data_IF_728272284324
#
_entry.id   IF_728272284324
#
_cell.length_a   1.000
_cell.length_b   1.000
_cell.length_c   1.000
_cell.angle_alpha   90.00
_cell.angle_beta   90.00
_cell.angle_gamma   90.00
#
_symmetry.space_group_name_H-M   'P 1'
#
loop_
_entity.id
_entity.type
_entity.pdbx_description
1 polymer ?
#
# COMPACT_ATOMS: atom_id res chain seq x y z
N UNK A 1 -9.39 -3.84 -13.92
CA UNK A 1 -8.73 -2.26 -13.06
C UNK A 1 -7.52 -2.25 -12.54
N UNK A 2 -6.32 -1.35 -12.77
CA UNK A 2 -5.07 -0.99 -11.92
C UNK A 2 -6.02 0.08 -10.59
N UNK A 3 -4.62 -0.23 -9.56
CA UNK A 3 -5.32 0.44 -7.90
C UNK A 3 -3.99 0.61 -7.65
N UNK A 4 -3.80 1.96 -8.10
CA UNK A 4 -1.94 2.48 -6.82
C UNK A 4 -2.76 2.76 -5.28
N UNK A 5 -1.78 1.84 -4.64
CA UNK A 5 -2.34 1.82 -3.12
C UNK A 5 -0.77 2.57 -2.70
N UNK A 6 -0.67 3.81 -1.54
CA UNK A 6 0.26 4.24 -0.87
C UNK A 6 0.18 3.82 0.43
N UNK A 7 1.33 3.10 1.36
CA UNK A 7 1.27 2.72 2.29
C UNK A 7 2.95 2.71 2.64
N UNK A 8 3.10 2.76 3.99
CA UNK A 8 4.36 2.62 5.04
C UNK A 8 4.75 0.76 5.06
N UNK A 9 5.84 0.70 4.70
CA UNK A 9 6.56 -0.74 4.69
C UNK A 9 6.40 -1.57 5.96
N UNK A 10 5.90 -0.84 7.05
CA UNK A 10 5.42 -1.59 8.27
C UNK A 10 3.88 -1.73 8.37
N UNK A 11 3.11 -1.44 7.26
CA UNK A 11 1.51 -1.78 7.06
C UNK A 11 1.73 -2.84 6.24
N UNK A 12 2.53 -3.23 5.32
CA UNK A 12 2.44 -3.90 4.05
C UNK A 12 1.38 -5.31 4.20
N UNK A 13 2.17 -6.14 5.65
CA UNK A 13 1.35 -7.16 5.59
C UNK A 13 -0.01 -7.16 5.86
N UNK A 14 -0.59 -6.03 7.04
CA UNK A 14 -1.76 -5.81 7.46
C UNK A 14 -2.29 -5.65 6.56
N UNK A 15 -1.92 -4.50 5.34
CA UNK A 15 -2.48 -4.19 4.16
C UNK A 15 -3.07 -5.45 3.60
N UNK A 16 -1.85 -6.07 3.06
CA UNK A 16 -2.39 -7.44 2.09
C UNK A 16 -3.31 -8.31 2.46
N UNK A 17 -2.98 -8.93 3.69
CA UNK A 17 -4.48 -9.34 4.67
C UNK A 17 -5.49 -8.86 4.39
N UNK A 18 -5.60 -7.49 4.47
CA UNK A 18 -7.19 -7.13 4.18
C UNK A 18 -7.40 -7.07 2.80
N UNK A 19 -6.39 -6.59 2.07
CA UNK A 19 -6.77 -6.84 0.84
C UNK A 19 -7.52 -8.43 0.64
N UNK A 20 -6.91 -9.78 0.56
CA UNK A 20 -7.09 -10.42 0.58
C UNK A 20 -8.59 -11.20 1.22
N UNK A 21 -8.97 -10.37 1.96
CA UNK A 21 -10.07 -11.07 3.12
C UNK A 21 -11.32 -10.27 1.94
N UNK A 22 -11.10 -8.56 1.33
CA UNK A 22 -12.43 -7.65 1.27
C UNK A 22 -12.12 -8.46 -0.90
N UNK A 23 -11.44 -8.77 -1.55
CA UNK A 23 -11.35 -8.83 -2.84
C UNK A 23 -11.72 -10.04 -3.44
N UNK A 24 -12.70 -9.63 -4.10
CA UNK A 24 -14.04 -11.01 -4.83
C UNK A 24 -12.87 -11.79 -5.60
N UNK A 25 -11.89 -12.04 -5.65
CA UNK A 25 -10.68 -12.92 -6.48
C UNK A 25 -10.61 -14.09 -5.61
N UNK A 26 -10.47 -14.98 -5.64
CA UNK A 26 -9.07 -16.01 -4.90
C UNK A 26 -8.67 -15.91 -5.02
N UNK A 27 -7.49 -15.64 -6.04
CA UNK A 27 -5.80 -15.31 -5.79
C UNK A 27 -5.89 -13.76 -6.69
N UNK A 28 -5.96 -12.43 -5.91
CA UNK A 28 -5.85 -10.99 -6.11
C UNK A 28 -4.61 -10.97 -6.61
N UNK A 29 -4.53 -10.25 -7.32
CA UNK A 29 -2.64 -9.89 -7.94
C UNK A 29 -2.66 -8.56 -6.65
N UNK A 30 -1.68 -8.72 -6.04
CA UNK A 30 -0.94 -7.49 -4.30
C UNK A 30 0.68 -7.79 -4.51
N UNK A 31 1.37 -6.69 -5.42
CA UNK A 31 2.49 -6.56 -5.08
C UNK A 31 3.08 -5.26 -4.65
N UNK A 32 4.02 -5.61 -4.43
CA UNK A 32 4.68 -4.01 -3.74
C UNK A 32 6.29 -3.78 -4.46
N UNK A 33 6.09 -2.10 -4.73
CA UNK A 33 7.03 -1.35 -5.33
C UNK A 33 7.82 -0.76 -3.71
N UNK A 34 9.26 -1.10 -4.09
CA UNK A 34 9.65 -0.36 -2.86
C UNK A 34 9.85 1.13 -3.57
N UNK A 35 9.71 2.32 -3.05
CA UNK A 35 9.83 3.54 -3.33
C UNK A 35 11.40 4.21 -2.76
N UNK A 36 12.50 4.68 -3.71
CA UNK A 36 13.59 4.58 -3.46
C UNK A 36 14.06 6.27 -2.70
N UNK A 37 12.98 6.66 -3.88
CA UNK A 37 12.69 8.94 -3.37
C UNK A 37 11.89 9.25 -4.30
N UNK A 38 11.54 10.69 -3.53
CA UNK A 38 9.96 11.22 -3.79
C UNK A 38 9.76 12.67 -3.38
N UNK A 39 9.44 13.30 -3.85
CA UNK A 39 8.75 14.67 -3.24
C UNK A 39 8.65 14.82 -1.70
N UNK A 40 9.35 15.09 -1.03
CA UNK A 40 9.53 15.06 0.47
C UNK A 40 8.03 15.49 1.08
N UNK A 41 7.58 16.59 1.45
CA UNK A 41 6.14 17.22 1.36
C UNK A 41 4.93 15.88 1.21
N UNK A 42 5.18 14.86 0.17
CA UNK A 42 4.19 14.14 0.00
C UNK A 42 4.54 12.51 0.63
N UNK A 43 5.56 12.26 0.87
CA UNK A 43 6.14 11.05 1.45
C UNK A 43 6.20 11.21 3.13
N UNK A 44 5.87 12.48 3.34
CA UNK A 44 5.76 13.39 4.94
C UNK A 44 4.21 13.59 4.95
N UNK A 45 3.46 13.63 4.24
CA UNK A 45 2.16 13.29 4.26
C UNK A 45 1.66 11.77 4.14
N UNK A 46 2.02 11.09 3.33
CA UNK A 46 1.38 9.70 3.49
C UNK A 46 2.06 9.36 4.71
N UNK A 47 3.22 9.39 5.55
CA UNK A 47 3.39 9.08 6.61
C UNK A 47 2.25 9.71 7.74
N UNK A 48 1.99 10.92 7.66
CA UNK A 48 1.05 10.80 8.59
C UNK A 48 -0.37 10.82 8.47
N UNK A 49 -0.83 9.90 7.43
CA UNK A 49 -2.07 9.61 7.10
C UNK A 49 -1.83 8.14 7.47
N UNK A 50 -0.95 7.34 7.19
CA UNK A 50 -1.22 5.97 7.75
C UNK A 50 -0.08 5.68 8.68
N UNK A 51 -0.84 6.52 9.96
CA UNK A 51 -0.08 5.98 11.46
C UNK A 51 -0.44 5.01 11.70
#
# INVERSE_FOLDING_TARGET
MIVLLKTRAEHLERLKLRILELHPYEVPEVLAIPVESGYRAYLEWIAAETR
#
